data_IF_575568987974
#
_entry.id   IF_575568987974
#
_cell.length_a   1.000
_cell.length_b   1.000
_cell.length_c   1.000
_cell.angle_alpha   90.00
_cell.angle_beta   90.00
_cell.angle_gamma   90.00
#
_symmetry.space_group_name_H-M   'P 1'
#
loop_
_entity.id
_entity.type
_entity.pdbx_description
1 polymer ?
#
# COMPACT_ATOMS: atom_id res chain seq x y z
N UNK A 1 -17.25 2.48 6.09
CA UNK A 1 -16.71 2.40 4.47
C UNK A 1 -15.30 2.57 4.13
N UNK A 2 -14.64 1.31 3.60
CA UNK A 2 -13.61 1.41 2.72
C UNK A 2 -14.13 0.94 1.29
N UNK A 3 -13.69 1.80 0.70
CA UNK A 3 -14.17 1.82 -0.90
C UNK A 3 -13.68 0.77 -1.82
N UNK A 4 -12.40 0.03 -1.31
CA UNK A 4 -11.03 -0.66 -1.50
C UNK A 4 -11.92 -2.11 -0.83
N UNK A 5 -12.96 -2.42 -0.65
CA UNK A 5 -13.06 -3.81 0.24
C UNK A 5 -14.37 -4.62 -0.86
N UNK A 6 -14.60 -3.81 -2.17
CA UNK A 6 -15.86 -4.13 -2.53
C UNK A 6 -16.21 -4.42 -4.27
N UNK A 7 -14.95 -4.29 -4.93
CA UNK A 7 -14.36 -4.94 -6.28
C UNK A 7 -13.17 -5.83 -6.46
N UNK A 8 -13.94 -6.75 -5.68
CA UNK A 8 -12.81 -8.26 -6.47
C UNK A 8 -13.10 -8.19 -7.99
N UNK A 9 -12.06 -9.04 -9.35
CA UNK A 9 -12.39 -9.28 -10.21
C UNK A 9 -13.03 -10.25 -10.47
N UNK A 10 -13.61 -10.41 -11.50
CA UNK A 10 -14.54 -11.44 -11.92
C UNK A 10 -14.52 -13.40 -11.57
N UNK A 11 -13.30 -13.41 -11.25
CA UNK A 11 -12.96 -14.55 -9.93
C UNK A 11 -13.69 -14.66 -8.73
N UNK A 12 -13.75 -13.81 -8.04
CA UNK A 12 -14.77 -13.52 -6.59
C UNK A 12 -14.00 -14.25 -5.52
N UNK A 13 -12.53 -13.28 -6.15
CA UNK A 13 -11.08 -13.44 -4.78
C UNK A 13 -11.22 -11.81 -4.64
N UNK A 14 -11.28 -11.80 -2.81
CA UNK A 14 -10.85 -10.73 -2.41
C UNK A 14 -10.05 -9.82 -2.98
N UNK A 15 -9.92 -9.07 -3.64
CA UNK A 15 -8.42 -8.18 -4.02
C UNK A 15 -7.46 -8.05 -2.67
N UNK A 16 -6.26 -8.70 -2.37
CA UNK A 16 -5.82 -8.59 -1.74
C UNK A 16 -4.21 -8.26 -2.06
N UNK A 17 -3.86 -7.21 -1.44
CA UNK A 17 -2.41 -6.86 -1.77
C UNK A 17 -1.34 -7.23 -0.16
N UNK A 18 -0.20 -7.16 0.01
CA UNK A 18 1.07 -6.85 0.39
C UNK A 18 1.82 -5.44 0.00
N UNK A 19 2.05 -4.76 1.40
CA UNK A 19 2.80 -3.65 1.11
C UNK A 19 3.97 -3.64 1.63
N UNK A 20 5.21 -2.97 1.48
CA UNK A 20 6.17 -3.34 2.58
C UNK A 20 6.57 -1.15 2.65
N UNK A 21 6.04 -0.88 3.81
CA UNK A 21 6.41 0.61 4.05
C UNK A 21 7.83 1.16 4.92
N UNK A 22 8.54 1.98 4.07
CA UNK A 22 9.92 2.48 5.06
C UNK A 22 9.61 3.91 5.51
N UNK A 23 10.46 4.23 6.46
CA UNK A 23 10.83 5.64 6.41
C UNK A 23 10.83 6.29 5.67
N UNK A 24 10.90 7.55 5.07
CA UNK A 24 11.68 8.28 4.06
C UNK A 24 12.82 9.02 3.11
N UNK A 25 13.49 9.09 2.69
CA UNK A 25 14.64 9.10 2.70
C UNK A 25 14.87 10.85 3.46
N UNK A 26 16.15 11.07 3.90
CA UNK A 26 16.67 12.53 4.53
C UNK A 26 16.09 12.22 5.77
N UNK A 27 15.58 11.55 6.61
CA UNK A 27 14.58 11.60 7.89
C UNK A 27 16.07 11.35 9.25
N UNK A 28 15.06 12.42 10.15
CA UNK A 28 16.14 12.49 11.55
C UNK A 28 16.16 11.50 12.36
N UNK A 29 14.90 10.33 12.21
CA UNK A 29 14.64 8.97 13.35
C UNK A 29 15.59 7.83 12.31
N UNK A 30 15.97 6.90 13.22
CA UNK A 30 16.64 5.60 12.35
C UNK A 30 15.46 4.97 11.68
N UNK A 31 16.01 4.45 10.17
CA UNK A 31 15.30 3.43 9.64
C UNK A 31 14.27 2.51 9.92
N UNK A 32 13.35 2.10 9.67
CA UNK A 32 12.02 1.39 9.84
C UNK A 32 11.55 0.79 8.77
N UNK A 33 10.89 0.14 8.55
CA UNK A 33 10.09 -0.82 7.97
C UNK A 33 8.88 -1.74 8.61
N UNK A 34 7.94 -1.83 7.66
CA UNK A 34 6.25 -2.08 8.32
C UNK A 34 6.08 -2.81 7.28
N UNK A 35 5.55 -4.32 7.19
CA UNK A 35 4.44 -4.89 6.33
C UNK A 35 3.26 -5.09 6.66
N UNK A 36 2.31 -4.45 5.41
CA UNK A 36 0.95 -4.65 6.26
C UNK A 36 -0.21 -4.78 4.51
N UNK A 37 -0.89 -5.90 4.84
CA UNK A 37 -2.05 -5.92 4.22
C UNK A 37 -2.95 -5.21 3.91
N UNK A 38 -2.90 -3.66 4.84
CA UNK A 38 -4.25 -2.85 5.18
C UNK A 38 -3.59 -1.56 3.74
N UNK A 39 -4.33 -0.52 3.80
CA UNK A 39 -3.90 0.55 2.82
C UNK A 39 -3.41 1.74 3.77
N UNK A 40 -1.45 1.92 3.41
CA UNK A 40 -1.32 2.46 4.07
C UNK A 40 -1.37 4.16 4.49
N UNK A 41 -1.53 4.42 5.17
CA UNK A 41 -1.26 5.77 5.45
C UNK A 41 0.04 6.53 5.38
N UNK A 42 0.40 8.04 4.62
CA UNK A 42 1.45 8.54 4.41
C UNK A 42 2.16 8.54 6.00
N UNK A 43 1.74 8.71 6.88
CA UNK A 43 2.50 8.80 8.12
C UNK A 43 2.74 7.24 9.52
N UNK A 44 2.90 6.01 8.09
CA UNK A 44 2.35 4.73 9.06
C UNK A 44 3.44 4.97 9.25
N UNK A 45 4.84 4.58 9.08
CA UNK A 45 6.32 4.45 9.20
C UNK A 45 6.99 5.51 10.09
N UNK A 46 6.89 6.72 9.37
CA UNK A 46 7.20 8.38 9.67
C UNK A 46 6.18 9.58 9.12
N UNK A 47 6.69 10.16 10.41
CA UNK A 47 5.72 11.14 10.65
C UNK A 47 5.80 12.79 9.61
N UNK A 48 7.16 12.42 9.10
CA UNK A 48 7.68 13.34 7.44
C UNK A 48 7.22 12.48 6.02
N UNK A 49 7.28 11.20 6.18
CA UNK A 49 6.26 10.61 4.71
C UNK A 49 6.97 9.12 4.45
N UNK A 50 6.17 8.48 4.29
CA UNK A 50 6.26 6.28 4.14
C UNK A 50 6.42 6.41 2.48
N UNK A 51 7.86 5.65 2.43
CA UNK A 51 7.91 4.75 0.74
C UNK A 51 7.03 3.77 0.89
N UNK A 52 6.41 3.76 -0.35
CA UNK A 52 5.35 2.00 0.35
C UNK A 52 5.56 1.29 -1.41
N UNK A 53 6.39 0.14 -1.19
CA UNK A 53 6.17 -1.02 -1.81
C UNK A 53 5.51 -1.59 -2.44
N UNK A 54 4.28 -1.96 -3.23
CA UNK A 54 3.05 -3.06 -3.21
C UNK A 54 3.88 -3.94 -4.07
N UNK A 55 3.38 -5.25 -3.28
CA UNK A 55 3.70 -6.65 -3.70
C UNK A 55 2.99 -6.87 -4.99
N UNK A 56 1.97 -6.38 -5.78
CA UNK A 56 1.07 -6.52 -6.72
C UNK A 56 0.83 -4.62 -7.80
N UNK A 57 0.89 -4.44 -8.65
CA UNK A 57 0.44 -3.65 -9.39
C UNK A 57 -0.87 -4.39 -10.12
N UNK A 58 -2.28 -3.13 -10.03
CA UNK A 58 -2.78 -3.32 -10.42
C UNK A 58 -3.20 -2.62 -11.75
N UNK A 59 -3.87 -2.28 -12.81
CA UNK A 59 -3.96 -2.10 -14.24
C UNK A 59 -5.81 -2.35 -14.40
N UNK A 60 -6.42 -1.00 -15.04
CA UNK A 60 -7.61 -1.55 -15.69
C UNK A 60 -7.85 -1.53 -16.96
N UNK A 61 -8.41 -2.66 -17.37
CA UNK A 61 -8.79 -3.46 -18.99
C UNK A 61 -9.10 -2.24 -20.02
N UNK A 62 -9.26 -1.01 -19.33
CA UNK A 62 -9.97 -0.13 -19.92
C UNK A 62 -9.20 0.91 -20.70
N UNK A 63 -7.38 0.69 -20.88
CA UNK A 63 -6.42 1.50 -21.38
C UNK A 63 -6.34 1.47 -22.73
N UNK A 64 -7.03 1.49 -23.60
CA UNK A 64 -7.09 0.85 -24.69
C UNK A 64 -6.36 2.69 -26.01
#
# INVERSE_FOLDING_TARGET
MNIFQNCGPASGRPVWNLVICTSGGGQKVGFSALMTNALPSLHMVDIDGSQCFPMFLYETENMK
#
